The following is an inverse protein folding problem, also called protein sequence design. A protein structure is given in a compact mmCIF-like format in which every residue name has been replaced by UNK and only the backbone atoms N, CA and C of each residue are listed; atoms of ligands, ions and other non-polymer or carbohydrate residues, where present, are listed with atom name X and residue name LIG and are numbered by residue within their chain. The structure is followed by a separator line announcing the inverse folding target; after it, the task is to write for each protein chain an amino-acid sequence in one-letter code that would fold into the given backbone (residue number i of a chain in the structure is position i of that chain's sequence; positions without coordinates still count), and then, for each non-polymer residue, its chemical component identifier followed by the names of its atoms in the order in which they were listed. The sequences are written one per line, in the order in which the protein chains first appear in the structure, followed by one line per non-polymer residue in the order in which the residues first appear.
data_IF_283054383709
#
_entry.id   IF_283054383709
#
_cell.length_a   1.000
_cell.length_b   1.000
_cell.length_c   1.000
_cell.angle_alpha   90.00
_cell.angle_beta   90.00
_cell.angle_gamma   90.00
#
_symmetry.space_group_name_H-M   'P 1'
#
loop_
_entity.id
_entity.type
_entity.pdbx_description
1 polymer ?
#
# COMPACT_ATOMS: atom_id res chain seq x y z
N UNK A 1 47.37 64.72 9.03
CA UNK A 1 46.33 63.79 9.35
C UNK A 1 46.76 62.71 10.37
N UNK A 2 46.72 62.41 11.59
CA UNK A 2 47.88 61.95 12.06
C UNK A 2 47.19 60.24 12.36
N UNK A 3 48.55 59.70 12.56
CA UNK A 3 48.75 58.18 12.09
C UNK A 3 47.51 56.88 13.22
N UNK A 4 47.27 57.81 13.89
CA UNK A 4 46.10 56.82 14.64
C UNK A 4 44.41 57.56 14.36
N UNK A 5 44.93 58.60 13.39
CA UNK A 5 43.29 58.78 12.83
C UNK A 5 42.95 57.46 11.89
N UNK A 6 43.92 56.95 10.86
CA UNK A 6 44.16 56.45 9.94
C UNK A 6 43.53 54.59 10.76
N UNK A 7 44.36 54.63 11.55
CA UNK A 7 44.35 53.45 12.65
C UNK A 7 43.08 52.68 12.98
N UNK A 8 42.35 54.57 13.94
CA UNK A 8 41.13 53.80 14.38
C UNK A 8 39.62 53.61 13.24
N UNK A 9 39.95 54.36 11.47
CA UNK A 9 39.14 54.32 10.77
C UNK A 9 39.30 52.60 10.29
N UNK A 10 40.28 52.21 10.18
CA UNK A 10 40.87 50.70 9.55
C UNK A 10 39.88 49.70 10.70
N UNK A 11 39.81 50.06 12.04
CA UNK A 11 39.29 49.36 12.84
C UNK A 11 38.26 49.06 13.02
N UNK A 12 37.24 50.38 12.87
CA UNK A 12 36.02 50.26 12.45
C UNK A 12 35.52 50.13 11.39
N UNK A 13 36.11 49.75 10.04
CA UNK A 13 35.84 49.41 8.76
C UNK A 13 36.00 47.71 8.66
N UNK A 14 37.16 47.34 9.63
CA UNK A 14 36.88 45.73 10.00
C UNK A 14 35.85 45.01 10.62
N UNK A 15 35.15 45.71 11.77
CA UNK A 15 34.35 45.52 12.56
C UNK A 15 32.64 45.79 11.92
N UNK A 16 32.66 46.60 10.95
CA UNK A 16 31.73 46.93 10.42
C UNK A 16 31.47 45.76 8.93
N UNK A 17 32.93 45.47 8.30
CA UNK A 17 32.90 44.27 7.31
C UNK A 17 32.58 42.61 8.28
N UNK A 18 33.05 42.58 9.24
CA UNK A 18 32.35 41.46 9.70
C UNK A 18 31.60 41.13 10.17
N UNK A 19 30.66 42.62 10.42
CA UNK A 19 28.84 42.71 11.10
C UNK A 19 28.15 41.97 9.79
N UNK A 20 28.86 42.95 8.44
CA UNK A 20 28.08 42.50 7.50
C UNK A 20 28.27 40.69 7.04
N UNK A 21 29.68 40.33 7.42
CA UNK A 21 29.39 38.87 6.73
C UNK A 21 28.90 37.46 7.36
N UNK A 22 28.86 38.14 9.02
CA UNK A 22 27.99 37.28 10.36
C UNK A 22 26.31 37.42 9.82
N UNK A 23 26.27 38.54 9.24
CA UNK A 23 24.53 38.70 9.02
C UNK A 23 24.31 37.96 7.64
N UNK A 24 25.02 38.15 6.58
CA UNK A 24 24.87 37.02 5.76
C UNK A 24 24.77 35.70 5.75
N UNK A 25 26.02 35.14 6.28
CA UNK A 25 25.97 33.93 6.67
C UNK A 25 24.68 33.52 7.55
N UNK A 26 23.80 34.20 8.30
CA UNK A 26 23.52 33.98 9.47
C UNK A 26 22.20 33.71 8.36
N UNK A 27 21.61 34.54 7.42
CA UNK A 27 21.03 34.57 6.51
C UNK A 27 20.85 33.44 5.54
N UNK A 28 21.99 32.91 5.08
CA UNK A 28 22.16 31.96 3.98
C UNK A 28 21.61 30.20 4.59
N UNK A 29 22.50 30.39 6.14
CA UNK A 29 21.84 29.74 7.45
C UNK A 29 20.73 28.98 7.52
N UNK A 30 19.57 30.18 7.53
CA UNK A 30 18.85 30.03 8.42
C UNK A 30 17.96 29.71 6.78
N UNK A 31 17.78 30.14 5.52
CA UNK A 31 17.31 30.04 4.49
C UNK A 31 17.45 28.27 4.25
N UNK A 32 18.69 27.78 4.23
CA UNK A 32 19.22 26.17 3.87
C UNK A 32 18.56 25.75 5.13
N UNK A 33 18.10 25.76 6.11
CA UNK A 33 17.10 25.24 7.40
C UNK A 33 15.89 25.18 6.70
N UNK A 34 15.20 25.93 6.27
CA UNK A 34 13.94 26.35 5.77
C UNK A 34 13.61 25.57 4.99
N UNK A 35 14.19 25.54 3.92
CA UNK A 35 14.45 24.67 2.43
C UNK A 35 14.55 22.88 3.13
N UNK A 36 15.34 22.73 3.62
CA UNK A 36 15.58 21.34 4.44
C UNK A 36 14.62 20.77 5.12
N UNK A 37 13.87 21.54 5.73
CA UNK A 37 12.90 21.02 6.35
C UNK A 37 11.40 20.84 5.29
N UNK A 38 11.53 21.86 4.61
CA UNK A 38 10.12 21.96 3.86
C UNK A 38 10.57 20.05 3.00
N UNK A 39 11.41 20.05 2.26
CA UNK A 39 12.00 18.53 1.68
C UNK A 39 11.69 17.66 2.83
N UNK A 40 11.95 17.66 3.69
CA UNK A 40 12.05 16.65 5.17
C UNK A 40 10.16 16.07 5.13
N UNK A 41 9.49 17.38 5.06
CA UNK A 41 8.11 17.12 5.18
C UNK A 41 7.11 16.86 3.71
N UNK A 42 7.84 17.25 2.59
CA UNK A 42 7.25 16.59 1.79
C UNK A 42 7.82 14.90 1.21
N UNK A 43 8.69 14.81 1.64
CA UNK A 43 9.38 13.42 1.72
C UNK A 43 7.87 12.45 2.85
N UNK A 44 7.95 13.04 4.12
CA UNK A 44 7.23 12.59 4.88
C UNK A 44 5.85 12.63 4.29
N UNK A 45 5.28 13.78 3.46
CA UNK A 45 4.61 13.70 2.96
C UNK A 45 3.86 12.06 1.78
N UNK A 46 5.01 12.38 1.13
CA UNK A 46 5.02 11.32 -0.01
C UNK A 46 4.97 9.91 0.49
N UNK A 47 5.66 9.87 1.77
CA UNK A 47 6.19 8.20 2.69
C UNK A 47 4.66 7.88 3.24
N UNK A 48 3.61 9.01 3.26
CA UNK A 48 2.66 8.69 3.97
C UNK A 48 1.65 8.84 2.96
N UNK A 49 1.71 9.28 1.89
CA UNK A 49 0.53 9.11 0.23
C UNK A 49 1.41 8.12 -0.64
N UNK A 50 2.13 7.71 -0.53
CA UNK A 50 2.77 6.41 -0.82
C UNK A 50 2.58 5.27 -1.08
N UNK A 51 1.35 4.84 0.30
CA UNK A 51 1.08 3.51 0.72
C UNK A 51 -0.38 3.10 -0.35
N UNK A 52 -0.48 4.22 -1.77
CA UNK A 52 -2.14 3.68 -2.30
C UNK A 52 -1.88 3.90 -3.69
N UNK A 53 -0.69 3.11 -3.98
CA UNK A 53 -0.49 2.80 -5.57
C UNK A 53 -0.75 1.87 -5.79
N UNK A 54 -1.52 0.79 -5.13
CA UNK A 54 -1.90 -0.71 -5.71
C UNK A 54 -2.69 -0.51 -6.78
N UNK A 55 -1.56 -0.89 -7.56
CA UNK A 55 -2.50 -1.24 -9.35
C UNK A 55 -3.67 -1.99 -9.11
N UNK A 56 -4.75 -1.52 -8.86
CA UNK A 56 -6.07 -2.56 -9.03
C UNK A 56 -6.51 -3.45 -8.27
N UNK A 57 -6.36 -3.01 -6.81
CA UNK A 57 -7.15 -3.77 -5.48
C UNK A 57 -8.86 -3.01 -5.60
N UNK A 58 -9.36 -2.61 -6.43
CA UNK A 58 -10.88 -2.12 -6.40
C UNK A 58 -11.81 -3.11 -5.43
N UNK A 59 -12.15 -2.45 -4.55
CA UNK A 59 -13.45 -3.53 -4.10
C UNK A 59 -14.71 -4.04 -5.23
N UNK A 60 -15.17 -5.23 -5.46
CA UNK A 60 -15.81 -5.90 -6.34
C UNK A 60 -17.49 -4.97 -5.19
N UNK A 61 -18.18 -4.49 -6.00
CA UNK A 61 -19.21 -4.38 -5.86
C UNK A 61 -20.56 -5.57 -5.95
N UNK A 62 -20.90 -6.43 -5.10
CA UNK A 62 -22.16 -7.38 -5.24
C UNK A 62 -23.11 -7.13 -4.04
N UNK A 63 -24.13 -7.06 -5.08
CA UNK A 63 -25.34 -6.94 -4.57
C UNK A 63 -25.95 -8.26 -3.38
N UNK A 64 -25.02 -9.63 -3.55
CA UNK A 64 -25.20 -10.55 -2.52
C UNK A 64 -24.11 -10.59 -1.46
N UNK A 65 -25.06 -10.55 -0.32
CA UNK A 65 -23.54 -11.26 0.79
C UNK A 65 -23.87 -12.74 1.02
N UNK A 66 -22.19 -13.25 0.58
CA UNK A 66 -22.21 -14.86 0.87
C UNK A 66 -21.63 -14.77 2.72
N UNK A 67 -21.83 -15.35 3.58
CA UNK A 67 -22.07 -15.55 4.90
C UNK A 67 -21.05 -16.39 5.11
N UNK A 68 -20.04 -17.52 4.11
CA UNK A 68 -19.53 -18.60 4.21
C UNK A 68 -18.40 -18.62 3.19
N UNK A 69 -17.20 -19.74 2.98
CA UNK A 69 -16.55 -19.85 1.75
C UNK A 69 -17.71 -20.93 1.51
N UNK A 70 -18.11 -22.13 1.71
CA UNK A 70 -19.18 -22.69 1.00
C UNK A 70 -20.23 -22.47 -0.27
N UNK A 71 -20.99 -20.67 0.95
CA UNK A 71 -21.76 -19.95 -0.36
C UNK A 71 -21.00 -19.57 -1.66
N UNK A 72 -20.16 -18.76 -1.40
CA UNK A 72 -19.32 -18.41 -2.08
C UNK A 72 -18.77 -19.20 -3.48
N UNK A 73 -18.05 -20.61 -2.55
CA UNK A 73 -17.98 -21.58 -4.13
C UNK A 73 -19.16 -21.99 -4.54
N UNK A 74 -20.47 -22.47 -3.81
CA UNK A 74 -21.58 -22.63 -4.15
C UNK A 74 -21.79 -21.84 -5.84
N UNK A 75 -22.06 -20.17 -5.45
CA UNK A 75 -22.50 -19.42 -6.25
C UNK A 75 -21.09 -19.60 -7.43
N UNK A 76 -19.68 -19.89 -7.76
CA UNK A 76 -19.23 -20.08 -8.42
C UNK A 76 -19.22 -20.84 -9.32
N UNK A 77 -19.55 -22.16 -9.01
CA UNK A 77 -20.43 -23.25 -9.26
C UNK A 77 -21.30 -22.97 -10.43
N UNK A 78 -22.39 -22.30 -10.05
CA UNK A 78 -23.84 -22.03 -10.28
C UNK A 78 -23.28 -20.84 -11.43
N UNK A 79 -22.09 -19.98 -11.96
CA UNK A 79 -21.41 -18.94 -12.98
C UNK A 79 -20.42 -20.02 -13.73
N UNK A 80 -20.50 -21.51 -13.95
CA UNK A 80 -19.78 -22.34 -14.48
C UNK A 80 -18.29 -22.07 -14.13
N UNK A 81 -17.63 -22.20 -12.81
CA UNK A 81 -16.81 -21.92 -12.59
C UNK A 81 -16.46 -23.32 -11.32
N UNK A 82 -15.76 -24.31 -12.31
CA UNK A 82 -15.21 -25.45 -11.45
C UNK A 82 -14.91 -25.00 -10.26
N UNK A 83 -14.96 -25.48 -8.68
CA UNK A 83 -14.39 -25.11 -8.28
C UNK A 83 -14.71 -26.43 -6.87
N UNK A 84 -14.00 -26.67 -5.80
CA UNK A 84 -13.38 -27.52 -5.15
C UNK A 84 -12.85 -26.77 -3.64
N UNK A 85 -13.36 -26.89 -2.38
CA UNK A 85 -12.58 -26.01 -1.23
C UNK A 85 -12.33 -26.49 -0.14
N UNK A 86 -11.50 -26.35 0.56
CA UNK A 86 -11.33 -27.27 2.25
C UNK A 86 -10.33 -25.88 2.69
N UNK A 87 -10.64 -26.24 3.80
CA UNK A 87 -10.22 -25.23 5.34
C UNK A 87 -8.87 -25.42 5.24
N UNK A 88 -7.87 -23.90 5.10
CA UNK A 88 -6.90 -24.10 4.96
C UNK A 88 -5.88 -23.56 6.40
N UNK A 89 -6.36 -24.77 6.83
CA UNK A 89 -5.20 -24.62 8.00
C UNK A 89 -4.12 -24.10 8.52
N UNK A 90 -2.80 -24.39 7.58
CA UNK A 90 -1.13 -23.60 8.15
C UNK A 90 -2.02 -21.75 7.93
N UNK A 91 -2.85 -21.48 7.31
CA UNK A 91 -3.02 -19.75 6.75
C UNK A 91 -4.19 -19.42 7.64
N UNK A 92 -4.95 -20.26 8.13
CA UNK A 92 -6.24 -20.17 8.80
C UNK A 92 -5.77 -19.09 10.18
N UNK A 93 -6.87 -18.23 10.70
CA UNK A 93 -6.79 -17.25 11.42
C UNK A 93 -8.38 -17.31 12.53
N UNK A 94 -8.29 -17.29 12.91
CA UNK A 94 -9.88 -16.43 13.56
C UNK A 94 -10.31 -15.82 13.92
N UNK A 95 -10.05 -14.52 13.35
CA UNK A 95 -10.17 -13.68 12.91
C UNK A 95 -10.15 -13.33 11.49
N UNK A 96 -9.79 -14.41 10.43
CA UNK A 96 -10.16 -14.18 9.00
C UNK A 96 -10.08 -15.82 8.44
N UNK A 97 -11.01 -16.52 8.70
CA UNK A 97 -10.96 -17.91 8.28
C UNK A 97 -10.21 -18.39 6.84
N UNK A 98 -9.27 -18.97 6.62
CA UNK A 98 -9.57 -19.44 5.35
C UNK A 98 -9.51 -20.64 4.73
N UNK A 99 -9.75 -20.58 3.48
CA UNK A 99 -9.95 -21.48 2.57
C UNK A 99 -9.03 -21.94 1.00
N UNK A 100 -8.66 -22.82 0.68
CA UNK A 100 -8.28 -23.24 -0.30
C UNK A 100 -8.97 -23.38 -1.45
N UNK A 101 -9.01 -22.79 -2.74
CA UNK A 101 -10.08 -23.21 -3.65
C UNK A 101 -9.42 -23.79 -4.47
N UNK A 102 -9.59 -24.77 -5.00
CA UNK A 102 -8.87 -25.52 -6.23
C UNK A 102 -9.62 -25.36 -7.30
N UNK A 103 -9.79 -24.88 -8.62
CA UNK A 103 -10.27 -24.46 -9.88
C UNK A 103 -9.95 -25.08 -10.70
N UNK A 104 -11.06 -25.99 -11.42
CA UNK A 104 -10.31 -27.25 -12.43
C UNK A 104 -11.34 -28.37 -12.06
N UNK A 105 -10.53 -29.55 -12.93
CA UNK A 105 -11.02 -30.88 -12.31
C UNK A 105 -10.56 -31.34 -10.79
N UNK A 106 -11.19 -30.89 -9.87
CA UNK A 106 -10.84 -31.35 -8.74
C UNK A 106 -9.78 -30.78 -7.67
N UNK A 107 -9.26 -31.43 -7.23
CA UNK A 107 -7.75 -30.75 -6.45
C UNK A 107 -6.33 -31.10 -6.96
N UNK A 108 -6.25 -31.29 -8.21
CA UNK A 108 -5.26 -31.07 -9.24
C UNK A 108 -5.26 -29.85 -9.84
N UNK A 109 -6.60 -28.47 -10.01
CA UNK A 109 -6.74 -27.37 -10.41
C UNK A 109 -5.47 -26.67 -9.60
N UNK A 110 -5.89 -25.24 -10.19
CA UNK A 110 -5.10 -23.83 -9.69
C UNK A 110 -5.76 -23.88 -8.36
N UNK A 111 -5.00 -23.57 -7.63
CA UNK A 111 -5.48 -23.00 -6.04
C UNK A 111 -5.10 -21.51 -6.04
N UNK A 112 -6.10 -21.48 -5.51
CA UNK A 112 -6.39 -19.61 -4.81
C UNK A 112 -6.62 -19.45 -3.20
N UNK A 113 -6.45 -18.59 -3.06
CA UNK A 113 -6.80 -18.62 -1.30
C UNK A 113 -7.72 -17.31 -0.81
N UNK A 114 -8.50 -17.56 -0.37
CA UNK A 114 -9.91 -17.17 0.06
C UNK A 114 -9.77 -16.86 1.29
N UNK A 115 -9.68 -15.74 2.01
CA UNK A 115 -10.07 -15.17 3.09
C UNK A 115 -11.51 -14.71 3.85
N UNK A 116 -11.95 -15.34 4.30
CA UNK A 116 -13.58 -14.36 5.35
C UNK A 116 -13.20 -13.55 6.01
N UNK A 117 -13.31 -12.33 6.01
CA UNK A 117 -12.88 -11.14 7.14
C UNK A 117 -14.21 -10.95 8.11
N UNK A 118 -13.99 -10.20 8.84
CA UNK A 118 -15.42 -9.70 10.13
C UNK A 118 -15.73 -8.45 8.71
N UNK A 119 -15.09 -7.78 7.96
CA UNK A 119 -16.00 -6.17 7.15
C UNK A 119 -15.25 -6.71 6.30
N UNK A 120 -15.24 -5.37 5.26
CA UNK A 120 -14.81 -5.43 3.85
C UNK A 120 -13.09 -4.46 3.84
N UNK A 121 -12.80 -3.68 5.12
CA UNK A 121 -12.11 -2.74 5.41
C UNK A 121 -10.52 -4.11 5.58
N UNK A 122 -11.36 -5.17 6.42
CA UNK A 122 -10.34 -5.75 6.65
C UNK A 122 -9.91 -7.11 5.39
N UNK A 123 -11.00 -7.11 4.70
CA UNK A 123 -11.10 -7.70 3.23
C UNK A 123 -9.63 -6.94 2.38
N UNK A 124 -9.57 -6.10 2.30
CA UNK A 124 -8.90 -5.04 1.64
C UNK A 124 -7.48 -4.93 2.37
N UNK A 125 -7.21 -5.45 3.86
CA UNK A 125 -6.36 -5.47 3.93
C UNK A 125 -5.62 -6.98 3.82
N UNK A 126 -6.60 -7.55 4.02
CA UNK A 126 -5.60 -9.09 3.66
C UNK A 126 -5.35 -9.37 2.16
N UNK A 127 -6.55 -8.55 1.34
CA UNK A 127 -6.46 -8.63 -0.28
C UNK A 127 -4.93 -8.26 -0.32
N UNK A 128 -4.17 -6.70 0.13
CA UNK A 128 -3.24 -5.84 0.24
C UNK A 128 -1.86 -6.57 0.53
N UNK A 129 -2.10 -7.94 1.19
CA UNK A 129 -1.18 -9.31 1.46
C UNK A 129 -0.88 -10.53 0.64
N UNK A 130 -1.90 -10.47 -0.38
CA UNK A 130 -2.07 -11.64 -1.71
C UNK A 130 -1.24 -11.23 -2.82
N UNK A 131 -0.69 -12.05 -3.76
CA UNK A 131 -0.70 -11.73 -4.99
C UNK A 131 -1.82 -12.06 -5.76
N UNK A 132 -1.95 -11.10 -6.61
CA UNK A 132 -2.94 -10.63 -7.20
C UNK A 132 -4.34 -10.90 -6.65
N UNK A 133 -3.95 -10.01 -5.38
CA UNK A 133 -5.19 -10.02 -4.15
C UNK A 133 -6.19 -9.11 -5.19
N UNK A 134 -7.66 -9.66 -4.73
CA UNK A 134 -8.76 -8.48 -4.37
C UNK A 134 -9.69 -8.92 -3.56
N UNK A 135 -10.84 -8.01 -3.68
CA UNK A 135 -12.00 -8.21 -2.53
C UNK A 135 -13.48 -7.90 -3.32
N UNK A 136 -14.34 -9.10 -2.58
CA UNK A 136 -15.83 -9.03 -3.10
C UNK A 136 -16.41 -9.02 -1.35
N UNK A 137 -17.45 -8.23 -1.30
CA UNK A 137 -17.49 -7.49 0.25
C UNK A 137 -16.81 -7.98 1.58
N UNK A 138 -16.84 -9.55 2.08
CA UNK A 138 -16.04 -9.73 3.40
C UNK A 138 -15.01 -10.70 2.55
N UNK A 139 -14.92 -11.34 1.87
CA UNK A 139 -13.66 -11.69 1.14
C UNK A 139 -12.50 -10.99 0.35
N UNK A 140 -11.47 -11.75 0.71
CA UNK A 140 -9.99 -11.07 0.51
C UNK A 140 -9.69 -12.44 -0.53
N UNK A 141 -9.47 -12.45 -1.88
CA UNK A 141 -9.23 -13.63 -2.83
C UNK A 141 -8.07 -13.03 -3.46
N UNK A 142 -7.16 -13.80 -3.87
CA UNK A 142 -5.75 -13.92 -4.29
C UNK A 142 -4.99 -15.32 -4.78
N UNK A 143 -3.71 -15.59 -5.86
CA UNK A 143 -3.25 -16.37 -6.32
C UNK A 143 -2.31 -16.69 -4.74
N UNK A 144 -2.64 -18.20 -4.94
CA UNK A 144 -1.92 -18.85 -3.45
C UNK A 144 -0.19 -19.12 -4.23
N UNK A 145 0.01 -19.29 -5.71
CA UNK A 145 1.91 -19.16 -6.46
C UNK A 145 1.72 -17.91 -7.15
N UNK A 146 2.53 -17.96 -7.23
CA UNK A 146 2.71 -16.48 -8.11
C UNK A 146 3.28 -17.03 -9.66
N UNK A 147 2.63 -17.92 -10.24
CA UNK A 147 2.54 -18.92 -11.66
C UNK A 147 1.57 -17.86 -12.11
N UNK A 148 1.57 -17.58 -13.64
CA UNK A 148 0.82 -16.71 -14.75
C UNK A 148 -0.34 -17.85 -14.89
N UNK A 149 -0.41 -18.89 -14.56
CA UNK A 149 -1.60 -19.72 -14.37
C UNK A 149 -2.53 -19.46 -13.55
N UNK A 150 -2.19 -19.36 -11.99
CA UNK A 150 -2.57 -18.59 -11.20
C UNK A 150 -3.45 -17.28 -11.22
N UNK A 151 -2.40 -16.63 -11.64
CA UNK A 151 -3.03 -14.82 -11.82
C UNK A 151 -4.26 -15.12 -12.84
N UNK A 152 -3.83 -15.71 -13.84
CA UNK A 152 -5.14 -15.74 -14.63
C UNK A 152 -6.72 -16.53 -14.00
N UNK A 153 -6.04 -17.62 -13.60
CA UNK A 153 -7.25 -17.96 -12.51
C UNK A 153 -8.01 -17.13 -11.91
N UNK A 154 -7.53 -16.14 -11.05
CA UNK A 154 -7.50 -15.22 -9.87
C UNK A 154 -8.31 -13.97 -10.52
N UNK A 155 -7.95 -13.49 -12.08
CA UNK A 155 -8.67 -12.67 -12.78
C UNK A 155 -9.83 -13.40 -13.35
N UNK A 156 -10.09 -14.49 -13.73
CA UNK A 156 -11.20 -15.31 -14.49
C UNK A 156 -12.26 -15.14 -13.19
N UNK A 157 -12.16 -15.92 -11.51
CA UNK A 157 -12.84 -15.76 -10.76
C UNK A 157 -13.35 -13.88 -10.21
N UNK A 158 -12.40 -12.91 -10.59
CA UNK A 158 -12.43 -11.50 -10.31
C UNK A 158 -13.50 -11.43 -11.41
N UNK A 159 -13.54 -11.41 -12.30
CA UNK A 159 -14.37 -11.26 -13.62
C UNK A 159 -15.65 -11.57 -13.23
N UNK A 160 -15.61 -13.63 -12.71
CA UNK A 160 -16.98 -13.74 -12.55
C UNK A 160 -17.87 -13.18 -11.25
N UNK A 161 -17.15 -12.67 -10.43
CA UNK A 161 -17.95 -12.20 -9.15
C UNK A 161 -18.09 -10.65 -9.45
N UNK A 162 -18.01 -9.76 -10.44
CA UNK A 162 -18.18 -8.68 -11.10
C UNK A 162 -19.73 -8.69 -11.73
N UNK A 163 -20.21 -9.76 -12.40
CA UNK A 163 -21.80 -9.98 -13.04
C UNK A 163 -22.63 -10.66 -12.42
#
# INVERSE_FOLDING_TARGET
MDANEEYEELIERRRANRQRKARRTAVFGMVALLVLSLVVVAVVIAAMTGRSATHGKRPIASDKEWSSHKELAAYLRQQGVPVEFATASVIDRPDRPAAHFWIGDGRAGTRVVVYLCKDSARAEEAAGAIDDGFTVGRFAIGSFDSTSEARGTTKKIRNTLKN
#
